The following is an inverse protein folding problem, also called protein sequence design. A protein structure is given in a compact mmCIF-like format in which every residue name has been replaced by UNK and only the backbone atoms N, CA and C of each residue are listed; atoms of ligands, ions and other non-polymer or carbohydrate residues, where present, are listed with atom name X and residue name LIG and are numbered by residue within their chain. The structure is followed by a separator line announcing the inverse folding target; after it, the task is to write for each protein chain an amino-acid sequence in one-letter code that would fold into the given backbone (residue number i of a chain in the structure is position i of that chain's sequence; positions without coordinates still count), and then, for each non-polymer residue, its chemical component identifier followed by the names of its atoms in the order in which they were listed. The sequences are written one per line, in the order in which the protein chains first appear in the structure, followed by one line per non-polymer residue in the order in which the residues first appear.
data_IF_128403795925
#
_entry.id   IF_128403795925
#
_cell.length_a   1.000
_cell.length_b   1.000
_cell.length_c   1.000
_cell.angle_alpha   90.00
_cell.angle_beta   90.00
_cell.angle_gamma   90.00
#
_symmetry.space_group_name_H-M   'P 1'
#
loop_
_entity.id
_entity.type
_entity.pdbx_description
1 polymer ?
#
# COMPACT_ATOMS: atom_id res chain seq x y z
N UNK A 1 -38.89 -12.76 -39.79
CA UNK A 1 -38.19 -13.69 -38.82
C UNK A 1 -37.37 -12.61 -38.46
N UNK A 2 -37.45 -12.71 -36.95
CA UNK A 2 -36.21 -12.53 -36.09
C UNK A 2 -36.18 -10.72 -35.86
N UNK A 3 -36.75 -9.78 -35.50
CA UNK A 3 -36.24 -8.62 -35.06
C UNK A 3 -35.54 -9.33 -33.39
N UNK A 4 -34.40 -9.04 -33.59
CA UNK A 4 -33.32 -8.97 -32.32
C UNK A 4 -33.47 -7.90 -31.41
N UNK A 5 -34.40 -7.70 -30.64
CA UNK A 5 -34.54 -6.98 -29.75
C UNK A 5 -33.95 -6.99 -28.29
N UNK A 6 -32.39 -6.65 -28.90
CA UNK A 6 -31.44 -6.38 -27.51
C UNK A 6 -31.89 -5.75 -26.62
N UNK A 7 -31.82 -6.03 -25.61
CA UNK A 7 -32.63 -5.52 -24.03
C UNK A 7 -31.10 -5.15 -23.74
N UNK A 8 -31.53 -3.59 -23.98
CA UNK A 8 -30.43 -2.79 -22.75
C UNK A 8 -30.54 -3.14 -21.08
N UNK A 9 -29.56 -4.09 -21.15
CA UNK A 9 -29.70 -4.24 -19.27
C UNK A 9 -29.08 -3.04 -18.98
N UNK A 10 -29.86 -2.52 -18.63
CA UNK A 10 -29.46 -0.98 -17.75
C UNK A 10 -28.77 -1.36 -16.27
N UNK A 11 -27.55 -1.61 -16.39
CA UNK A 11 -26.09 -1.84 -15.60
C UNK A 11 -25.54 -0.58 -15.13
N UNK A 12 -26.81 -0.17 -14.15
CA UNK A 12 -26.78 0.68 -13.61
C UNK A 12 -26.35 0.54 -11.99
N UNK A 13 -25.12 1.05 -11.51
CA UNK A 13 -24.83 1.09 -10.32
C UNK A 13 -23.65 0.30 -9.89
N UNK A 14 -22.80 -0.61 -10.83
CA UNK A 14 -21.63 -1.42 -10.12
C UNK A 14 -20.33 -1.12 -10.73
N UNK A 15 -20.11 0.01 -12.17
CA UNK A 15 -19.33 0.22 -12.86
C UNK A 15 -18.45 1.37 -11.92
N UNK A 16 -18.77 2.25 -11.00
CA UNK A 16 -18.36 3.44 -10.71
C UNK A 16 -17.16 3.43 -9.66
N UNK A 17 -17.17 2.83 -8.83
CA UNK A 17 -15.81 2.22 -7.97
C UNK A 17 -14.40 1.66 -9.08
N UNK A 18 -15.10 0.73 -9.12
CA UNK A 18 -13.77 -0.75 -10.14
C UNK A 18 -12.98 0.55 -10.91
N UNK A 19 -14.13 1.50 -11.87
CA UNK A 19 -13.85 2.32 -13.21
C UNK A 19 -12.96 3.33 -12.38
N UNK A 20 -13.31 4.09 -11.35
CA UNK A 20 -12.96 4.92 -10.84
C UNK A 20 -11.12 4.79 -10.21
N UNK A 21 -10.84 3.66 -9.71
CA UNK A 21 -9.69 2.87 -9.22
C UNK A 21 -9.12 2.29 -10.51
N UNK A 22 -9.11 1.76 -11.98
CA UNK A 22 -8.76 2.09 -13.14
C UNK A 22 -8.26 3.26 -13.39
N UNK A 23 -9.19 3.61 -13.65
CA UNK A 23 -8.45 5.34 -13.77
C UNK A 23 -7.86 6.05 -13.12
N UNK A 24 -7.18 5.95 -11.41
CA UNK A 24 -6.42 6.15 -10.65
C UNK A 24 -5.23 5.76 -10.87
N UNK A 25 -5.08 4.39 -11.25
CA UNK A 25 -4.44 3.65 -11.44
C UNK A 25 -3.44 3.82 -12.76
N UNK A 26 -4.22 4.40 -14.01
CA UNK A 26 -3.74 4.63 -14.90
C UNK A 26 -3.18 5.63 -15.23
N UNK A 27 -3.89 6.85 -14.11
CA UNK A 27 -3.23 8.52 -14.30
C UNK A 27 -2.18 8.46 -13.03
N UNK A 28 -1.82 7.42 -12.15
CA UNK A 28 -0.67 7.20 -10.83
C UNK A 28 0.39 6.46 -11.55
N UNK A 29 0.09 5.60 -12.95
CA UNK A 29 1.27 5.04 -13.67
C UNK A 29 2.04 5.62 -13.96
N UNK A 30 1.29 7.31 -14.85
CA UNK A 30 2.20 8.19 -15.07
C UNK A 30 3.43 8.93 -14.00
N UNK A 31 2.92 8.67 -12.88
CA UNK A 31 3.69 9.04 -11.61
C UNK A 31 4.34 8.04 -11.40
N UNK A 32 4.51 6.92 -11.41
CA UNK A 32 5.31 5.51 -10.80
C UNK A 32 6.30 5.70 -10.17
N UNK A 33 6.82 6.29 -10.49
CA UNK A 33 8.47 6.77 -9.53
C UNK A 33 8.29 7.85 -8.51
N UNK A 34 7.34 8.70 -8.51
CA UNK A 34 6.80 9.36 -7.70
C UNK A 34 6.14 8.85 -6.05
N UNK A 35 5.37 7.92 -6.79
CA UNK A 35 4.65 6.92 -5.74
C UNK A 35 5.78 5.78 -4.86
N UNK A 36 6.35 5.23 -5.69
CA UNK A 36 7.58 4.74 -5.50
C UNK A 36 8.48 5.24 -4.20
N UNK A 37 8.69 6.08 -4.33
CA UNK A 37 10.11 6.95 -3.91
C UNK A 37 9.18 7.96 -2.54
N UNK A 38 8.18 8.03 -2.46
CA UNK A 38 6.98 8.96 -1.52
C UNK A 38 6.62 7.56 -0.43
N UNK A 39 6.37 6.40 -1.03
CA UNK A 39 6.03 5.25 -0.14
C UNK A 39 7.45 5.21 0.29
N UNK A 40 9.11 4.88 0.06
CA UNK A 40 10.06 4.98 0.56
C UNK A 40 10.38 6.03 1.49
N UNK A 41 10.08 6.99 1.35
CA UNK A 41 10.03 8.23 2.31
C UNK A 41 9.79 8.05 3.40
N UNK A 42 7.98 8.06 3.19
CA UNK A 42 7.45 7.73 4.39
C UNK A 42 7.87 6.50 5.28
N UNK A 43 8.31 5.41 4.22
CA UNK A 43 8.03 4.18 5.40
C UNK A 43 9.97 4.36 6.03
N UNK A 44 10.85 4.90 5.38
CA UNK A 44 12.46 4.57 5.75
C UNK A 44 12.68 6.00 7.20
N UNK A 45 11.73 7.24 6.24
CA UNK A 45 12.38 8.14 7.39
C UNK A 45 11.21 8.54 8.38
N UNK A 46 10.14 8.15 8.21
CA UNK A 46 9.00 8.44 9.13
C UNK A 46 8.91 7.40 10.06
N UNK A 47 8.16 6.18 9.62
CA UNK A 47 7.94 5.07 10.21
C UNK A 47 9.00 4.21 10.97
N UNK A 48 10.45 3.68 10.42
CA UNK A 48 11.43 3.38 10.70
C UNK A 48 11.62 4.35 12.30
N UNK A 49 12.01 5.57 11.50
CA UNK A 49 12.61 6.15 13.54
C UNK A 49 11.04 6.13 14.46
N UNK A 50 10.18 6.19 14.42
CA UNK A 50 9.26 6.31 14.75
C UNK A 50 8.74 5.01 15.92
N UNK A 51 9.52 3.76 14.98
CA UNK A 51 9.14 2.23 15.74
C UNK A 51 10.72 2.42 16.72
N UNK A 52 11.67 2.77 16.27
CA UNK A 52 13.09 2.71 17.16
C UNK A 52 12.75 3.85 18.16
N UNK A 53 12.18 4.67 18.06
CA UNK A 53 11.92 5.43 19.48
C UNK A 53 10.70 4.93 20.48
N UNK A 54 9.51 4.14 19.57
CA UNK A 54 9.03 3.29 20.28
C UNK A 54 9.55 2.40 21.29
N UNK A 55 10.82 1.57 20.70
CA UNK A 55 11.53 0.47 20.87
C UNK A 55 12.34 0.96 22.55
N UNK A 56 12.62 1.93 22.47
CA UNK A 56 13.67 2.55 22.84
C UNK A 56 13.03 3.10 24.01
N UNK A 57 12.32 3.46 24.18
CA UNK A 57 11.33 4.05 25.25
C UNK A 57 10.00 3.61 25.86
N UNK A 58 9.63 2.26 25.36
CA UNK A 58 8.94 1.29 25.74
C UNK A 58 9.76 -0.38 26.14
N UNK A 59 11.01 -0.54 25.71
CA UNK A 59 11.28 -1.61 25.74
C UNK A 59 10.89 -3.05 24.94
N UNK A 60 10.80 -2.72 23.74
CA UNK A 60 10.72 -3.08 22.22
C UNK A 60 11.84 -4.36 22.33
N UNK A 61 11.00 -5.64 22.38
CA UNK A 61 11.85 -6.71 21.89
C UNK A 61 12.75 -6.79 20.77
N UNK A 62 13.74 -8.04 20.22
CA UNK A 62 14.37 -7.72 19.07
C UNK A 62 13.32 -8.37 17.70
N UNK A 63 12.39 -9.30 18.17
CA UNK A 63 11.67 -10.14 17.36
C UNK A 63 10.78 -8.44 16.57
N UNK A 64 10.87 -7.39 16.86
CA UNK A 64 9.85 -5.97 16.93
C UNK A 64 10.79 -5.60 15.36
N UNK A 65 12.07 -5.73 15.43
CA UNK A 65 13.13 -4.61 14.72
C UNK A 65 13.24 -5.68 13.50
N UNK A 66 13.07 -7.35 13.76
CA UNK A 66 12.88 -8.20 12.38
C UNK A 66 12.01 -8.15 11.86
N UNK A 67 10.92 -8.24 12.39
CA UNK A 67 9.55 -7.71 11.60
C UNK A 67 9.21 -6.94 10.73
N UNK A 68 9.95 -5.32 11.43
CA UNK A 68 10.39 -4.19 10.71
C UNK A 68 10.67 -4.30 9.58
N UNK A 69 12.31 -4.74 9.59
CA UNK A 69 13.09 -5.19 8.15
C UNK A 69 12.23 -6.04 7.65
N UNK A 70 11.74 -7.15 7.46
CA UNK A 70 10.88 -7.58 6.75
C UNK A 70 9.93 -7.15 6.15
N UNK A 71 9.51 -5.91 6.77
CA UNK A 71 8.33 -4.89 6.29
C UNK A 71 8.70 -3.87 5.52
N UNK A 72 9.89 -3.76 5.74
CA UNK A 72 11.11 -2.67 4.58
C UNK A 72 11.31 -3.27 3.30
N UNK A 73 11.79 -4.82 3.58
CA UNK A 73 11.47 -5.24 2.18
C UNK A 73 10.98 -5.71 1.34
N UNK A 74 9.48 -5.93 1.84
CA UNK A 74 7.98 -5.66 0.94
C UNK A 74 7.79 -4.91 0.23
N UNK A 75 8.36 -3.88 1.18
CA UNK A 75 7.59 -2.13 0.08
C UNK A 75 9.24 -2.02 -0.46
N UNK A 76 10.13 -2.25 -0.26
CA UNK A 76 11.61 -1.89 -1.14
C UNK A 76 11.84 -3.17 -2.49
N UNK A 77 10.82 -4.41 -2.22
CA UNK A 77 11.08 -5.03 -3.36
C UNK A 77 9.91 -4.85 -4.71
N UNK A 78 8.69 -4.30 -4.61
CA UNK A 78 8.26 -4.05 -5.64
C UNK A 78 9.04 -2.51 -6.21
N UNK A 79 9.20 -1.62 -5.63
CA UNK A 79 9.67 -0.28 -5.57
C UNK A 79 11.04 -0.47 -6.51
N UNK A 80 12.13 -1.53 -6.13
CA UNK A 80 13.63 -2.09 -6.64
C UNK A 80 13.08 -2.58 -8.18
N UNK A 81 11.80 -3.26 -8.60
CA UNK A 81 11.25 -4.42 -9.07
C UNK A 81 10.48 -3.38 -10.27
N UNK A 82 10.88 -2.20 -9.95
CA UNK A 82 9.26 -1.41 -11.11
C UNK A 82 8.67 -1.88 -10.94
N UNK A 83 7.67 -2.37 -10.51
CA UNK A 83 6.60 -3.27 -10.71
C UNK A 83 5.17 -1.76 -10.62
N UNK A 84 4.59 -2.21 -11.90
CA UNK A 84 3.21 -1.28 -11.58
C UNK A 84 2.31 -1.00 -10.07
N UNK A 85 2.08 0.21 -10.27
CA UNK A 85 1.49 1.17 -9.11
C UNK A 85 0.18 0.13 -7.78
N UNK A 86 -0.04 -0.87 -9.35
CA UNK A 86 -1.80 -1.62 -8.36
C UNK A 86 -0.55 -2.50 -7.37
N UNK A 87 0.73 -2.82 -7.48
CA UNK A 87 1.11 -3.80 -6.43
C UNK A 87 1.74 -2.68 -5.20
N UNK A 88 2.59 -1.86 -5.81
CA UNK A 88 3.14 -0.77 -4.77
C UNK A 88 1.96 -0.21 -3.73
N UNK A 89 1.13 0.18 -3.87
CA UNK A 89 -0.16 0.54 -3.24
C UNK A 89 -0.20 -0.59 -2.47
N UNK A 90 -0.74 -1.72 -2.54
CA UNK A 90 -1.12 -2.76 -1.50
C UNK A 90 0.22 -2.96 -0.65
N UNK A 91 1.39 -3.22 -0.99
CA UNK A 91 2.63 -3.35 -0.61
C UNK A 91 3.28 -2.36 0.84
N UNK A 92 2.72 -0.69 0.32
CA UNK A 92 2.88 0.22 1.07
C UNK A 92 1.77 0.20 2.21
N UNK A 93 0.53 0.14 1.78
CA UNK A 93 -0.23 0.06 3.11
C UNK A 93 -0.54 -1.23 3.91
N UNK A 94 -0.07 -2.39 3.21
CA UNK A 94 0.49 -3.14 4.60
C UNK A 94 1.28 -3.34 5.79
N UNK A 95 2.37 -2.32 4.79
CA UNK A 95 4.02 -2.34 5.78
C UNK A 95 3.14 -1.18 6.76
N UNK A 96 2.59 -0.71 6.51
CA UNK A 96 1.99 0.61 7.23
C UNK A 96 1.24 0.72 8.13
N UNK A 97 0.21 -0.33 8.03
CA UNK A 97 -0.79 -1.14 8.99
C UNK A 97 0.32 -1.72 10.08
N UNK A 98 1.18 -2.62 9.73
CA UNK A 98 2.08 -3.78 10.25
C UNK A 98 3.06 -3.08 11.75
N UNK A 99 3.51 -1.92 10.65
CA UNK A 99 4.23 -0.84 11.69
C UNK A 99 3.47 0.07 12.52
N UNK A 100 2.39 0.72 12.26
CA UNK A 100 1.30 1.04 13.08
C UNK A 100 0.92 0.17 14.14
N UNK A 101 0.66 -1.49 13.86
CA UNK A 101 0.05 -2.20 14.76
C UNK A 101 1.80 -2.69 16.04
N UNK A 102 2.41 -2.48 15.41
CA UNK A 102 4.04 -2.70 16.55
C UNK A 102 3.58 -1.45 17.46
N UNK A 103 4.01 -0.51 16.57
CA UNK A 103 3.81 0.64 17.49
C UNK A 103 2.56 0.72 19.11
N UNK A 104 1.46 -0.03 18.25
CA UNK A 104 0.07 -0.12 19.52
C UNK A 104 0.56 -0.64 20.11
N UNK A 105 1.49 -1.96 19.80
CA UNK A 105 1.84 -3.14 21.30
C UNK A 105 2.59 -2.62 21.92
N UNK A 106 3.60 -1.87 21.49
CA UNK A 106 4.87 -0.95 22.33
C UNK A 106 4.09 -0.35 23.53
N UNK A 107 3.16 0.52 23.00
CA UNK A 107 2.46 0.85 23.69
C UNK A 107 1.38 0.73 25.01
N UNK A 108 1.38 -0.37 24.86
CA UNK A 108 -0.02 -0.94 25.24
C UNK A 108 0.40 -1.68 26.74
#
# INVERSE_FOLDING_TARGET
MATLTHASTDHSSEASWLTAYTNFIAKAEFTRFGWAVSALAIQGCVLSPALLLSMFYFGGGDWQFLVSMLCFLLVLVPVLSAMPVKYIFPAFATSLVLHLFMIAIDLL
#
